data_IF_672615730954
#
_entry.id   IF_672615730954
#
_cell.length_a   1.000
_cell.length_b   1.000
_cell.length_c   1.000
_cell.angle_alpha   90.00
_cell.angle_beta   90.00
_cell.angle_gamma   90.00
#
_symmetry.space_group_name_H-M   'P 1'
#
loop_
_entity.id
_entity.type
_entity.pdbx_description
1 polymer ?
#
# COMPACT_ATOMS: atom_id res chain seq x y z
N UNK A 1 -5.15 -20.73 -10.17
CA UNK A 1 -4.67 -22.35 -10.05
C UNK A 1 -2.47 -21.60 -9.54
N UNK A 2 -1.70 -21.44 -10.48
CA UNK A 2 -0.61 -21.48 -10.27
C UNK A 2 -0.17 -20.41 -9.23
N UNK A 3 -0.40 -18.96 -9.07
CA UNK A 3 -0.21 -18.17 -7.88
C UNK A 3 -1.13 -18.77 -6.61
N UNK A 4 -2.17 -19.77 -6.55
CA UNK A 4 -2.71 -19.85 -5.45
C UNK A 4 -2.00 -21.66 -4.50
N UNK A 5 -1.40 -22.23 -5.67
CA UNK A 5 -0.66 -23.23 -5.37
C UNK A 5 1.21 -22.95 -5.31
N UNK A 6 1.79 -22.25 -6.01
CA UNK A 6 2.86 -21.99 -6.22
C UNK A 6 3.59 -21.83 -5.01
N UNK A 7 4.81 -22.73 -4.11
CA UNK A 7 5.10 -22.61 -3.44
C UNK A 7 4.34 -23.49 -2.42
N UNK A 8 3.34 -24.53 -2.58
CA UNK A 8 2.51 -24.63 -1.98
C UNK A 8 1.63 -23.84 -0.93
N UNK A 9 1.39 -22.94 -1.89
CA UNK A 9 0.47 -21.78 -1.69
C UNK A 9 1.08 -20.77 -0.45
N UNK A 10 1.83 -21.03 -0.25
CA UNK A 10 2.91 -20.10 0.94
C UNK A 10 3.76 -18.88 0.37
N UNK A 11 2.81 -17.93 0.14
CA UNK A 11 2.94 -16.88 -0.92
C UNK A 11 2.45 -15.80 -0.27
N UNK A 12 2.60 -14.76 0.42
CA UNK A 12 2.13 -13.23 0.60
C UNK A 12 1.40 -13.02 -0.49
N UNK A 13 1.58 -12.70 -1.37
CA UNK A 13 1.14 -11.99 -2.78
C UNK A 13 0.18 -13.26 -3.67
N UNK A 14 -0.11 -14.69 -2.89
CA UNK A 14 -0.21 -15.45 -3.58
C UNK A 14 -1.93 -15.18 -3.99
N UNK A 15 -2.82 -16.06 -4.52
CA UNK A 15 -4.05 -16.01 -4.34
C UNK A 15 -4.62 -16.84 -3.39
N UNK A 16 -5.77 -16.30 -2.77
CA UNK A 16 -6.31 -16.65 -1.83
C UNK A 16 -8.12 -16.71 -1.50
N UNK A 17 -8.19 -15.76 -2.60
CA UNK A 17 -9.99 -15.51 -2.73
C UNK A 17 -10.23 -15.73 -4.25
N UNK A 18 -11.15 -16.39 -4.79
CA UNK A 18 -11.09 -16.44 -6.39
C UNK A 18 -12.62 -16.19 -6.30
N UNK A 19 -12.64 -15.18 -7.27
CA UNK A 19 -13.98 -14.43 -7.47
C UNK A 19 -14.82 -14.77 -8.87
N UNK A 20 -15.78 -14.99 -9.32
CA UNK A 20 -15.93 -15.84 -10.81
C UNK A 20 -17.49 -14.83 -10.97
N UNK A 21 -17.57 -14.01 -12.13
CA UNK A 21 -18.77 -14.08 -12.65
C UNK A 21 -19.79 -15.30 -12.89
N UNK A 22 -20.89 -14.94 -12.59
CA UNK A 22 -22.04 -16.42 -12.60
C UNK A 22 -22.65 -16.83 -13.69
N UNK A 23 -22.20 -16.07 -14.98
CA UNK A 23 -22.43 -16.85 -16.16
C UNK A 23 -21.51 -17.99 -16.84
N UNK A 24 -20.10 -17.64 -15.98
CA UNK A 24 -18.82 -18.53 -16.30
C UNK A 24 -18.28 -19.26 -15.16
N UNK A 25 -19.09 -19.79 -13.79
CA UNK A 25 -18.87 -20.21 -12.90
C UNK A 25 -18.51 -21.27 -12.73
N UNK A 26 -19.66 -22.26 -13.42
CA UNK A 26 -19.44 -23.57 -13.35
C UNK A 26 -18.31 -24.31 -14.67
N UNK A 27 -18.35 -23.45 -15.71
CA UNK A 27 -16.84 -23.92 -17.04
C UNK A 27 -15.50 -23.15 -15.73
N UNK A 28 -15.58 -22.20 -15.41
CA UNK A 28 -14.29 -22.13 -14.49
C UNK A 28 -13.89 -23.30 -13.84
N UNK A 29 -15.39 -23.46 -12.94
CA UNK A 29 -15.00 -24.52 -12.20
C UNK A 29 -14.34 -26.02 -11.99
N UNK A 30 -14.80 -25.93 -13.54
CA UNK A 30 -15.03 -27.50 -13.57
C UNK A 30 -13.94 -27.36 -14.34
N UNK A 31 -12.54 -26.53 -15.30
CA UNK A 31 -11.58 -26.60 -15.60
C UNK A 31 -10.39 -26.21 -14.60
N UNK A 32 -10.81 -25.80 -13.59
CA UNK A 32 -10.13 -26.02 -12.29
C UNK A 32 -9.67 -26.50 -11.53
N UNK A 33 -10.99 -27.78 -11.33
CA UNK A 33 -10.78 -29.06 -10.49
C UNK A 33 -10.13 -30.32 -11.90
N UNK A 34 -10.46 -30.20 -12.68
CA UNK A 34 -9.55 -31.05 -13.85
C UNK A 34 -8.20 -30.78 -13.75
N UNK A 35 -7.42 -29.35 -13.76
CA UNK A 35 -6.21 -29.55 -13.41
C UNK A 35 -6.03 -29.45 -12.12
N UNK A 36 -6.45 -28.93 -11.20
CA UNK A 36 -5.94 -29.47 -10.08
C UNK A 36 -5.92 -30.83 -9.55
N UNK A 37 -6.35 -31.86 -9.95
CA UNK A 37 -6.65 -33.27 -9.57
C UNK A 37 -5.45 -33.59 -10.39
N UNK A 38 -5.07 -32.91 -11.64
CA UNK A 38 -3.71 -33.47 -12.72
C UNK A 38 -2.18 -33.12 -11.69
N UNK A 39 -2.34 -32.35 -10.47
CA UNK A 39 -1.23 -31.82 -9.79
C UNK A 39 -0.87 -32.29 -9.16
N UNK A 40 0.39 -33.12 -8.71
CA UNK A 40 1.20 -34.30 -7.85
C UNK A 40 1.88 -33.37 -6.14
N UNK A 41 1.07 -33.92 -5.20
CA UNK A 41 1.94 -33.40 -4.31
C UNK A 41 3.10 -34.68 -3.52
N UNK A 42 3.92 -34.52 -2.92
CA UNK A 42 4.61 -35.25 -2.30
C UNK A 42 6.67 -35.02 -1.80
N UNK A 43 6.87 -35.75 -1.64
CA UNK A 43 8.13 -35.32 -1.56
C UNK A 43 8.96 -35.56 -2.76
N UNK A 44 9.49 -34.21 -3.31
CA UNK A 44 10.10 -34.22 -4.57
C UNK A 44 11.98 -34.86 -4.35
N UNK A 45 12.35 -35.63 -5.35
CA UNK A 45 13.52 -36.54 -5.89
C UNK A 45 13.45 -36.77 -7.26
N UNK A 46 12.96 -36.90 -7.65
CA UNK A 46 12.74 -37.00 -9.34
C UNK A 46 12.10 -35.96 -10.44
N UNK A 47 11.88 -34.88 -9.70
CA UNK A 47 10.95 -33.93 -10.79
C UNK A 47 9.77 -34.56 -10.86
N UNK A 48 9.05 -35.39 -10.07
CA UNK A 48 8.14 -36.09 -10.36
C UNK A 48 6.87 -35.31 -9.36
N UNK A 49 6.43 -34.52 -8.68
CA UNK A 49 5.84 -33.43 -8.07
C UNK A 49 5.91 -32.14 -8.47
N UNK A 50 4.50 -31.17 -8.14
CA UNK A 50 4.53 -30.22 -8.73
C UNK A 50 4.34 -29.25 -7.52
N UNK A 51 3.77 -29.94 -5.84
CA UNK A 51 3.45 -29.20 -4.84
C UNK A 51 4.32 -29.98 -3.67
N UNK A 52 5.52 -28.93 -3.46
CA UNK A 52 6.27 -29.70 -1.90
C UNK A 52 5.46 -29.46 -1.04
N UNK A 53 6.45 -29.46 0.35
CA UNK A 53 6.17 -29.65 1.57
C UNK A 53 5.65 -28.05 1.99
N UNK A 54 4.29 -28.10 3.45
CA UNK A 54 4.47 -26.90 4.49
C UNK A 54 5.82 -26.88 5.06
N UNK A 55 6.08 -25.86 5.26
CA UNK A 55 7.12 -25.64 5.81
C UNK A 55 7.15 -26.06 7.59
N UNK A 56 6.29 -25.55 8.46
CA UNK A 56 5.88 -25.87 9.45
C UNK A 56 5.08 -26.99 9.68
N UNK A 57 5.13 -27.33 10.87
CA UNK A 57 3.77 -28.38 11.80
C UNK A 57 2.71 -27.63 11.89
N UNK A 58 3.01 -26.20 12.75
CA UNK A 58 2.04 -25.12 12.60
C UNK A 58 1.00 -24.73 11.83
N UNK A 59 2.18 -24.55 10.60
CA UNK A 59 1.24 -24.09 9.64
C UNK A 59 0.30 -25.32 8.78
N UNK A 60 0.63 -26.12 8.77
CA UNK A 60 -0.14 -27.26 8.75
C UNK A 60 -1.15 -27.57 9.35
N UNK A 61 -1.29 -27.43 10.27
CA UNK A 61 -2.27 -27.77 11.18
C UNK A 61 -3.21 -26.46 10.90
N UNK A 62 -3.15 -24.82 10.63
CA UNK A 62 -3.79 -24.19 10.67
C UNK A 62 -4.29 -24.04 9.43
N UNK A 63 -3.82 -24.90 8.40
CA UNK A 63 -4.73 -25.02 6.73
C UNK A 63 -5.55 -26.30 7.02
N UNK A 64 -5.20 -27.22 7.77
CA UNK A 64 -6.13 -28.07 8.03
C UNK A 64 -7.59 -27.66 8.89
N UNK A 65 -7.52 -26.49 10.21
CA UNK A 65 -8.32 -26.54 10.83
C UNK A 65 -8.94 -25.11 10.33
N UNK A 66 -8.66 -24.49 8.95
CA UNK A 66 -9.30 -23.84 8.51
C UNK A 66 -10.35 -24.67 7.29
N UNK A 67 -10.11 -25.48 6.75
CA UNK A 67 -10.48 -26.48 5.54
C UNK A 67 -11.71 -26.92 5.99
N UNK A 68 -11.52 -27.78 7.43
CA UNK A 68 -12.21 -28.92 8.49
C UNK A 68 -13.35 -27.50 8.89
N UNK A 69 -13.04 -26.23 9.32
CA UNK A 69 -14.24 -25.36 9.35
C UNK A 69 -15.15 -24.39 8.20
N UNK A 70 -14.61 -24.47 7.14
CA UNK A 70 -15.25 -23.90 6.10
C UNK A 70 -16.36 -25.25 5.82
N UNK A 71 -15.79 -26.71 5.36
CA UNK A 71 -16.30 -27.73 5.38
C UNK A 71 -17.47 -27.85 6.38
N UNK A 72 -17.35 -27.95 7.48
CA UNK A 72 -18.30 -28.00 8.56
C UNK A 72 -19.51 -26.28 8.24
N UNK A 73 -19.08 -25.43 8.26
CA UNK A 73 -19.94 -24.25 7.25
C UNK A 73 -20.61 -24.57 6.14
N UNK A 74 -20.12 -25.77 5.47
CA UNK A 74 -21.20 -26.31 4.20
C UNK A 74 -20.29 -25.98 2.84
N UNK A 75 -19.11 -25.39 2.88
CA UNK A 75 -18.09 -25.28 2.05
C UNK A 75 -17.91 -27.11 1.26
N UNK A 76 -17.47 -27.20 -0.13
CA UNK A 76 -17.23 -28.46 -0.56
C UNK A 76 -15.92 -28.51 -1.04
N UNK A 77 -15.18 -29.60 -1.22
CA UNK A 77 -14.11 -29.93 -1.23
C UNK A 77 -14.25 -30.09 -2.93
N UNK A 78 -13.85 -29.54 -3.54
CA UNK A 78 -14.12 -29.73 -5.42
C UNK A 78 -13.60 -30.86 -5.89
N UNK A 79 -11.83 -30.56 -5.71
CA UNK A 79 -10.59 -31.29 -5.91
C UNK A 79 -9.70 -30.82 -5.35
N UNK A 80 -8.94 -31.81 -5.09
CA UNK A 80 -7.16 -32.28 -4.64
C UNK A 80 -6.68 -32.59 -5.20
N UNK A 81 -5.17 -32.46 -5.18
CA UNK A 81 -4.34 -33.05 -6.18
C UNK A 81 -4.14 -34.36 -5.83
N UNK A 82 -3.15 -34.95 -6.63
CA UNK A 82 -3.15 -36.50 -5.85
C UNK A 82 -1.79 -36.92 -5.27
N UNK A 83 -1.54 -37.46 -4.22
CA UNK A 83 -0.40 -37.89 -3.54
C UNK A 83 0.59 -38.35 -4.54
N UNK A 84 1.95 -38.34 -4.49
CA UNK A 84 3.05 -39.18 -4.98
C UNK A 84 3.97 -39.49 -3.65
N UNK A 85 4.62 -40.34 -3.57
CA UNK A 85 5.47 -41.51 -2.71
C UNK A 85 4.97 -41.31 -1.43
N UNK A 86 5.98 -41.35 -0.46
CA UNK A 86 5.81 -41.41 1.02
C UNK A 86 5.42 -40.30 1.79
N UNK A 87 4.30 -40.01 2.27
CA UNK A 87 3.69 -38.10 2.53
C UNK A 87 4.01 -38.61 4.24
N UNK A 88 4.68 -39.75 5.00
CA UNK A 88 4.56 -39.71 6.46
C UNK A 88 5.49 -38.93 6.95
N UNK A 89 7.10 -39.05 5.85
CA UNK A 89 8.00 -38.20 6.66
C UNK A 89 8.03 -36.60 6.36
N UNK A 90 6.64 -35.79 6.27
CA UNK A 90 6.92 -34.61 5.89
C UNK A 90 5.81 -33.74 6.41
N UNK A 91 5.31 -32.89 6.19
CA UNK A 91 4.06 -32.17 6.15
C UNK A 91 3.39 -31.36 5.05
N UNK A 92 2.61 -32.29 4.27
CA UNK A 92 2.27 -32.38 2.88
C UNK A 92 0.57 -32.09 2.93
N UNK A 93 0.40 -31.27 1.80
CA UNK A 93 -0.68 -31.08 1.97
C UNK A 93 -1.51 -30.84 0.80
N UNK A 94 -2.47 -31.24 0.08
CA UNK A 94 -2.96 -31.07 -1.30
C UNK A 94 -3.93 -29.79 -1.44
N UNK A 95 -2.83 -29.57 -2.94
CA UNK A 95 -3.93 -28.11 -3.67
C UNK A 95 -5.42 -28.45 -3.44
N UNK A 96 -6.36 -28.24 -2.74
CA UNK A 96 -7.44 -28.13 -3.01
C UNK A 96 -8.28 -27.02 -2.92
N UNK A 97 -9.27 -26.94 -3.66
CA UNK A 97 -9.92 -26.21 -4.12
C UNK A 97 -11.67 -26.37 -3.67
N UNK A 98 -11.92 -25.41 -2.73
CA UNK A 98 -13.33 -25.18 -2.20
C UNK A 98 -14.27 -24.32 -3.30
N UNK A 99 -15.63 -24.87 -2.91
CA UNK A 99 -16.51 -24.48 -3.48
C UNK A 99 -17.65 -23.95 -2.19
N UNK A 100 -18.81 -23.69 -2.51
CA UNK A 100 -19.56 -22.85 -1.61
C UNK A 100 -19.34 -22.43 -0.39
N UNK A 101 -18.28 -21.37 -0.97
CA UNK A 101 -17.56 -20.91 0.24
C UNK A 101 -18.28 -19.22 0.73
N UNK A 102 -18.24 -18.38 1.52
CA UNK A 102 -18.59 -17.20 1.98
C UNK A 102 -18.22 -16.34 2.99
N UNK A 103 -18.22 -15.37 3.16
CA UNK A 103 -17.14 -14.26 3.93
C UNK A 103 -17.68 -14.48 5.73
N UNK A 104 -18.59 -15.80 5.92
CA UNK A 104 -18.53 -16.17 7.42
C UNK A 104 -17.55 -16.99 7.68
N UNK A 105 -17.09 -17.87 6.58
CA UNK A 105 -15.98 -18.85 7.03
C UNK A 105 -14.25 -18.18 6.85
N UNK A 106 -13.54 -18.69 8.02
CA UNK A 106 -12.43 -18.39 8.14
C UNK A 106 -11.44 -18.38 7.07
N UNK A 107 -11.59 -19.40 5.89
CA UNK A 107 -11.03 -19.45 4.51
C UNK A 107 -11.04 -18.27 4.23
N UNK A 108 -11.68 -17.34 4.21
CA UNK A 108 -12.14 -16.24 3.00
C UNK A 108 -11.78 -15.25 4.03
N UNK A 109 -11.40 -15.18 5.05
CA UNK A 109 -11.28 -13.59 6.31
C UNK A 109 -9.59 -13.91 6.20
N UNK A 110 -9.23 -14.87 6.89
CA UNK A 110 -7.76 -14.84 7.79
C UNK A 110 -6.54 -15.80 6.44
N UNK A 111 -5.17 -15.06 6.72
CA UNK A 111 -4.93 -15.78 5.69
C UNK A 111 -4.35 -17.13 6.14
N UNK A 112 -4.40 -17.92 5.30
CA UNK A 112 -4.63 -19.62 5.06
C UNK A 112 -2.99 -20.08 4.60
N UNK A 113 -2.15 -19.13 3.75
CA UNK A 113 -0.66 -19.58 3.69
C UNK A 113 -0.32 -20.80 3.38
N UNK A 114 -1.31 -21.29 2.12
CA UNK A 114 -1.70 -22.85 1.94
C UNK A 114 -2.01 -23.04 0.52
N UNK A 115 -1.96 -24.10 0.25
CA UNK A 115 -2.46 -24.56 -1.17
C UNK A 115 -3.81 -24.81 -1.37
N UNK A 116 -4.81 -23.43 -1.09
CA UNK A 116 -6.54 -23.36 -0.65
C UNK A 116 -6.96 -22.55 -1.52
N UNK A 117 -7.70 -22.71 -2.52
CA UNK A 117 -8.25 -21.80 -3.30
C UNK A 117 -9.63 -22.26 -3.18
N UNK A 118 -10.76 -21.30 -2.42
CA UNK A 118 -11.78 -20.76 -2.45
C UNK A 118 -12.46 -19.82 -3.30
N UNK A 119 -13.43 -20.59 -4.38
CA UNK A 119 -13.79 -20.22 -5.25
C UNK A 119 -15.68 -19.26 -5.12
N UNK A 120 -15.79 -18.24 -5.47
CA UNK A 120 -17.09 -17.47 -4.95
C UNK A 120 -17.92 -16.78 -6.07
N UNK A 121 -18.92 -17.32 -6.65
CA UNK A 121 -19.56 -16.49 -7.52
C UNK A 121 -19.92 -14.94 -7.76
N UNK A 122 -20.25 -14.53 -8.36
CA UNK A 122 -20.61 -12.84 -8.20
C UNK A 122 -21.39 -12.27 -9.21
N UNK A 123 -22.38 -11.18 -9.31
CA UNK A 123 -23.44 -11.01 -10.26
C UNK A 123 -22.87 -9.74 -10.88
N UNK A 124 -22.28 -8.97 -10.56
CA UNK A 124 -21.87 -7.47 -10.75
C UNK A 124 -20.92 -7.29 -10.55
N UNK A 125 -20.01 -5.93 -11.17
CA UNK A 125 -18.92 -5.73 -10.66
C UNK A 125 -18.36 -4.88 -9.54
N UNK A 126 -19.25 -4.33 -9.14
CA UNK A 126 -19.52 -3.62 -7.73
C UNK A 126 -19.69 -4.55 -6.83
N UNK A 127 -20.38 -5.76 -6.88
CA UNK A 127 -20.30 -7.18 -5.96
C UNK A 127 -19.02 -7.65 -5.75
N UNK A 128 -18.29 -7.72 -6.98
CA UNK A 128 -16.91 -7.96 -7.16
C UNK A 128 -15.62 -7.57 -6.37
N UNK A 129 -16.15 -5.99 -6.26
CA UNK A 129 -15.34 -5.27 -6.07
C UNK A 129 -15.37 -4.94 -4.44
N UNK A 130 -16.80 -4.86 -4.11
CA UNK A 130 -16.78 -5.14 -2.34
C UNK A 130 -16.08 -6.52 -1.79
N UNK A 131 -16.49 -7.57 -2.33
CA UNK A 131 -16.26 -9.05 -2.18
C UNK A 131 -14.71 -8.74 -1.73
N UNK A 132 -13.94 -8.45 -3.29
CA UNK A 132 -12.45 -8.35 -2.93
C UNK A 132 -12.19 -7.23 -1.55
N UNK A 133 -12.59 -6.34 -1.58
CA UNK A 133 -12.20 -5.47 -0.61
C UNK A 133 -12.54 -5.96 0.91
N UNK A 134 -13.12 -6.79 0.95
CA UNK A 134 -13.53 -7.30 1.95
C UNK A 134 -12.96 -8.25 2.77
N UNK A 135 -12.01 -7.54 3.48
CA UNK A 135 -10.63 -7.92 3.84
C UNK A 135 -9.65 -7.03 4.45
N UNK A 136 -9.10 -8.07 5.48
CA UNK A 136 -7.82 -6.59 6.56
C UNK A 136 -6.59 -6.42 6.04
N UNK A 137 -6.73 -7.25 4.39
CA UNK A 137 -5.30 -7.77 3.85
C UNK A 137 -5.31 -7.17 2.73
N UNK A 138 -4.45 -6.25 1.96
CA UNK A 138 -4.48 -5.75 0.86
C UNK A 138 -3.09 -5.39 0.14
N UNK A 139 -2.29 -6.34 -0.17
CA UNK A 139 -1.13 -6.59 -0.64
C UNK A 139 -1.24 -6.55 -2.01
N UNK A 140 -1.75 -7.93 -2.98
CA UNK A 140 -2.12 -7.98 -4.00
C UNK A 140 -3.73 -8.38 -4.84
N UNK A 141 -4.10 -7.83 -5.56
CA UNK A 141 -5.07 -8.40 -6.50
C UNK A 141 -4.58 -8.80 -7.77
N UNK A 142 -6.06 -9.06 -8.55
CA UNK A 142 -6.06 -9.50 -10.06
C UNK A 142 -7.26 -9.32 -10.84
N UNK A 143 -7.39 -8.71 -11.99
CA UNK A 143 -8.46 -8.86 -12.59
C UNK A 143 -8.22 -9.78 -13.99
N UNK A 144 -9.09 -10.72 -14.23
CA UNK A 144 -9.38 -11.12 -15.31
C UNK A 144 -10.64 -10.53 -16.43
N UNK A 145 -10.17 -10.09 -16.84
CA UNK A 145 -11.49 -10.24 -18.47
C UNK A 145 -10.76 -9.61 -19.99
N UNK A 146 -11.61 -10.01 -20.77
CA UNK A 146 -10.79 -9.07 -22.18
C UNK A 146 -11.11 -7.69 -22.57
N UNK A 147 -12.04 -7.11 -21.58
CA UNK A 147 -12.29 -5.98 -22.06
C UNK A 147 -11.42 -5.23 -21.13
N UNK A 148 -10.22 -4.23 -21.59
CA UNK A 148 -9.26 -3.70 -20.86
C UNK A 148 -9.58 -2.45 -20.16
N UNK A 149 -10.90 -1.61 -20.84
CA UNK A 149 -11.88 -0.59 -20.05
C UNK A 149 -12.36 -1.29 -18.67
N UNK A 150 -12.70 -2.51 -18.70
CA UNK A 150 -13.22 -2.82 -17.61
C UNK A 150 -12.35 -2.98 -16.77
N UNK A 151 -11.65 -3.69 -16.97
CA UNK A 151 -10.00 -4.04 -16.26
C UNK A 151 -9.55 -3.48 -15.67
N UNK A 152 -9.08 -1.99 -16.00
CA UNK A 152 -8.89 -0.55 -15.55
C UNK A 152 -9.82 -0.01 -14.35
N UNK A 153 -10.85 -0.36 -15.23
CA UNK A 153 -12.14 0.21 -14.18
C UNK A 153 -12.36 -0.42 -12.66
N UNK A 154 -11.99 -1.56 -12.60
CA UNK A 154 -12.37 -2.30 -11.61
C UNK A 154 -10.86 -2.38 -10.70
N UNK A 155 -9.69 -2.23 -11.48
CA UNK A 155 -8.33 -2.12 -10.58
C UNK A 155 -8.22 -1.21 -9.97
N UNK A 156 -8.84 -0.07 -10.29
CA UNK A 156 -8.35 1.27 -9.52
C UNK A 156 -9.67 1.38 -8.41
N UNK A 157 -10.34 0.43 -8.41
CA UNK A 157 -11.37 0.17 -7.07
C UNK A 157 -10.61 -0.90 -6.42
N UNK A 158 -10.09 -1.36 -6.27
CA UNK A 158 -9.45 -2.55 -5.67
C UNK A 158 -8.72 -1.86 -4.56
N UNK A 159 -8.75 -2.25 -3.12
CA UNK A 159 -8.21 -1.73 -2.32
C UNK A 159 -7.02 -3.05 -1.98
N UNK A 160 -5.78 -2.69 -3.06
CA UNK A 160 -4.56 -3.35 -2.66
C UNK A 160 -3.55 -2.76 -3.39
N UNK A 161 -2.48 -2.87 -3.07
CA UNK A 161 -0.83 -2.01 -3.34
C UNK A 161 -0.48 -2.26 -4.80
N UNK A 162 -1.01 -3.75 -5.13
CA UNK A 162 -0.49 -3.92 -6.72
C UNK A 162 -1.49 -4.75 -7.03
N UNK A 163 -1.94 -4.51 -8.34
CA UNK A 163 -3.34 -4.63 -8.85
C UNK A 163 -2.54 -5.11 -10.33
N UNK A 164 -2.79 -6.29 -10.65
CA UNK A 164 -2.09 -7.11 -11.67
C UNK A 164 -3.44 -7.48 -12.69
N UNK A 165 -3.32 -7.21 -13.87
CA UNK A 165 -4.56 -7.21 -15.50
C UNK A 165 -4.42 -8.86 -15.82
N UNK A 166 -4.79 -9.54 -16.02
CA UNK A 166 -5.26 -11.03 -16.88
C UNK A 166 -3.68 -11.83 -16.37
N UNK A 167 -3.52 -11.63 -15.16
CA UNK A 167 -2.16 -12.29 -14.77
C UNK A 167 -2.08 -11.90 -13.36
N UNK A 168 -1.28 -12.67 -12.60
CA UNK A 168 -1.17 -12.74 -11.39
C UNK A 168 0.91 -12.76 -10.68
N UNK A 169 1.01 -12.41 -9.82
CA UNK A 169 2.20 -12.55 -9.03
C UNK A 169 3.33 -12.21 -10.03
N UNK A 170 3.44 -11.86 -10.79
CA UNK A 170 4.37 -12.13 -11.77
C UNK A 170 5.41 -10.81 -11.86
N UNK A 171 4.60 -9.57 -11.09
CA UNK A 171 5.03 -8.31 -10.61
C UNK A 171 5.96 -8.20 -9.24
N UNK A 172 5.91 -9.33 -8.59
CA UNK A 172 6.94 -9.49 -7.75
C UNK A 172 8.18 -9.60 -8.35
N UNK A 173 8.43 -10.26 -9.46
CA UNK A 173 9.80 -10.85 -10.09
C UNK A 173 10.85 -9.35 -10.88
N UNK A 174 9.62 -8.45 -10.94
CA UNK A 174 9.85 -7.41 -11.74
C UNK A 174 10.32 -6.14 -10.55
N UNK A 175 11.88 -6.22 -10.74
CA UNK A 175 12.41 -5.14 -9.91
C UNK A 175 12.61 -3.39 -9.92
N UNK A 176 12.03 -3.25 -11.37
CA UNK A 176 11.11 -2.07 -11.17
C UNK A 176 9.72 -1.55 -10.74
N UNK A 177 8.78 -2.29 -10.82
CA UNK A 177 7.71 -2.36 -10.22
C UNK A 177 7.57 -2.32 -8.68
N UNK A 178 7.01 -0.58 -7.79
CA UNK A 178 7.11 -0.65 -6.89
C UNK A 178 5.97 -1.62 -6.00
N UNK A 179 6.53 -2.89 -5.43
CA UNK A 179 5.82 -3.56 -4.80
C UNK A 179 5.22 -3.52 -3.26
N UNK A 180 4.21 -3.95 -2.10
CA UNK A 180 4.16 -3.78 -1.52
C UNK A 180 2.91 -3.41 -0.70
N UNK A 181 1.56 -3.25 0.40
CA UNK A 181 0.51 -2.86 0.35
C UNK A 181 0.46 -2.18 1.08
N UNK A 182 -0.72 -2.44 1.94
CA UNK A 182 -1.70 -1.43 2.78
C UNK A 182 -2.68 -2.36 4.18
N UNK A 183 -3.54 -1.04 4.98
CA UNK A 183 -4.15 -2.45 5.54
C UNK A 183 -2.86 -3.17 7.07
N UNK A 184 -3.23 -4.34 6.68
CA UNK A 184 -2.63 -5.48 7.69
C UNK A 184 -1.35 -5.69 6.84
N UNK A 185 -1.14 -5.84 5.61
CA UNK A 185 -0.72 -6.18 4.56
C UNK A 185 1.10 -5.10 5.02
N UNK A 186 1.00 -4.12 5.97
CA UNK A 186 2.19 -3.40 5.93
C UNK A 186 1.76 -2.12 5.23
N UNK A 187 3.20 -1.24 5.49
CA UNK A 187 3.36 0.34 5.20
C UNK A 187 4.63 0.21 4.41
N UNK A 188 4.62 1.43 3.31
CA UNK A 188 6.17 1.37 2.28
C UNK A 188 6.20 0.82 1.43
N UNK A 189 6.78 0.75 0.07
CA UNK A 189 7.13 0.02 -1.07
C UNK A 189 8.22 -0.66 -1.27
N UNK A 190 8.30 -1.45 -1.44
CA UNK A 190 9.82 -1.83 -2.04
C UNK A 190 10.14 -1.87 -3.58
N UNK A 191 11.24 -2.03 -4.14
CA UNK A 191 11.44 -2.15 -5.61
C UNK A 191 11.55 -0.82 -6.10
N UNK A 192 11.90 -0.76 -7.28
CA UNK A 192 11.85 0.29 -8.02
C UNK A 192 12.83 1.63 -7.60
N UNK A 193 12.06 2.87 -7.92
CA UNK A 193 12.48 4.71 -7.66
C UNK A 193 11.81 4.38 -6.32
N UNK A 194 10.75 3.95 -5.90
CA UNK A 194 10.16 4.49 -4.17
C UNK A 194 10.62 3.83 -3.09
N UNK A 195 11.02 2.11 -3.50
CA UNK A 195 11.97 1.37 -2.24
C UNK A 195 13.20 1.89 -2.21
N UNK A 196 14.04 2.37 -3.16
CA UNK A 196 15.49 2.78 -3.33
C UNK A 196 15.23 4.58 -2.59
N UNK A 197 14.32 5.22 -2.19
CA UNK A 197 13.64 6.20 -1.66
C UNK A 197 13.46 5.82 -0.23
N UNK A 198 12.35 4.91 0.37
CA UNK A 198 12.44 4.51 1.48
C UNK A 198 13.48 3.85 1.67
N UNK A 199 14.60 3.67 1.60
CA UNK A 199 16.30 3.37 2.19
C UNK A 199 17.36 4.48 2.00
N UNK A 200 16.19 5.79 1.77
CA UNK A 200 17.21 7.26 1.67
C UNK A 200 16.65 8.15 2.86
N UNK A 201 17.69 8.26 3.26
CA UNK A 201 17.66 9.99 4.24
C UNK A 201 17.35 11.04 4.04
N UNK A 202 16.60 11.88 3.98
CA UNK A 202 15.79 13.18 3.38
C UNK A 202 16.92 14.14 3.78
N UNK A 203 17.34 14.28 3.50
CA UNK A 203 18.32 15.86 4.11
C UNK A 203 17.83 17.66 3.46
N UNK A 204 17.29 18.14 3.87
CA UNK A 204 16.62 19.54 3.19
C UNK A 204 17.90 20.36 3.68
N UNK A 205 18.92 21.02 2.79
CA UNK A 205 19.48 22.09 2.51
C UNK A 205 18.49 23.10 1.90
N UNK A 206 18.57 24.19 3.04
CA UNK A 206 18.20 25.36 2.98
C UNK A 206 19.30 26.50 2.66
N UNK A 207 19.83 27.12 1.63
CA UNK A 207 20.49 28.18 1.56
C UNK A 207 19.61 29.41 0.93
N UNK A 208 20.10 30.63 2.02
CA UNK A 208 19.89 31.46 1.59
C UNK A 208 20.68 32.22 0.61
N UNK A 209 19.92 32.53 -0.59
CA UNK A 209 21.19 33.29 -1.22
C UNK A 209 21.36 34.35 -1.63
N UNK A 210 20.82 35.31 -0.66
CA UNK A 210 20.76 36.89 -0.60
C UNK A 210 21.72 37.35 0.32
N UNK A 211 23.34 37.20 0.02
CA UNK A 211 23.88 37.75 1.18
C UNK A 211 24.08 38.31 2.37
N UNK A 212 24.06 38.07 3.30
CA UNK A 212 23.81 39.70 4.66
C UNK A 212 24.70 40.61 4.34
N UNK A 213 25.51 40.55 3.61
CA UNK A 213 25.95 41.94 3.04
C UNK A 213 24.82 42.81 2.02
N UNK A 214 23.96 42.64 1.47
CA UNK A 214 22.99 43.06 0.75
C UNK A 214 21.94 42.94 1.26
N UNK A 215 21.44 42.35 2.19
CA UNK A 215 19.96 42.28 3.32
C UNK A 215 20.64 41.80 4.27
N UNK A 216 21.13 42.68 5.32
CA UNK A 216 22.41 42.79 6.70
C UNK A 216 21.00 41.87 7.39
N UNK A 217 19.38 42.27 7.63
CA UNK A 217 18.45 41.79 8.26
C UNK A 217 17.05 41.46 7.16
N UNK A 218 16.85 40.02 8.01
CA UNK A 218 15.72 39.38 7.23
C UNK A 218 14.18 39.95 7.58
N UNK A 219 13.03 40.04 7.42
CA UNK A 219 12.33 41.03 7.71
C UNK A 219 11.47 40.32 8.83
N UNK A 220 11.87 39.57 9.25
CA UNK A 220 11.10 38.76 10.88
C UNK A 220 12.34 38.60 11.57
N UNK A 221 13.48 39.09 11.17
CA UNK A 221 14.61 39.95 12.09
C UNK A 221 14.21 40.52 13.31
N UNK A 222 15.27 40.13 14.28
CA UNK A 222 15.18 41.22 15.59
C UNK A 222 15.71 43.09 15.70
N UNK A 223 15.35 43.57 16.00
CA UNK A 223 14.09 43.46 17.24
C UNK A 223 12.32 43.49 16.47
N UNK A 224 11.94 43.27 17.62
CA UNK A 224 10.55 43.36 17.17
C UNK A 224 9.78 44.53 17.28
N UNK A 225 9.96 45.62 16.28
CA UNK A 225 8.61 46.89 16.80
C UNK A 225 7.93 47.23 16.06
N UNK A 226 7.14 48.42 16.32
CA UNK A 226 5.78 48.58 15.49
C UNK A 226 6.33 48.31 13.70
N UNK A 227 7.41 48.91 13.61
CA UNK A 227 7.98 48.81 12.16
C UNK A 227 8.09 47.41 11.27
N UNK A 228 8.38 46.33 12.02
CA UNK A 228 8.60 45.05 11.84
C UNK A 228 7.07 44.57 11.62
N UNK A 229 5.77 44.76 12.31
CA UNK A 229 4.54 44.76 12.71
C UNK A 229 3.86 45.47 11.73
N UNK A 230 4.06 46.32 11.24
CA UNK A 230 3.07 47.40 9.85
C UNK A 230 4.33 46.67 8.77
N UNK A 231 5.24 46.54 8.59
CA UNK A 231 6.13 45.98 7.65
C UNK A 231 5.48 44.29 7.19
N UNK A 232 5.76 43.30 7.74
CA UNK A 232 4.82 41.99 8.19
C UNK A 232 3.24 42.37 6.87
N UNK A 233 2.71 42.95 7.92
CA UNK A 233 1.44 43.51 7.45
C UNK A 233 1.26 44.01 6.45
N UNK A 234 2.40 44.85 5.78
CA UNK A 234 2.33 45.24 4.40
C UNK A 234 2.83 44.03 3.64
N UNK A 235 3.28 43.00 4.11
CA UNK A 235 3.93 42.25 3.45
C UNK A 235 2.98 41.22 2.43
N UNK A 236 2.28 40.67 3.82
CA UNK A 236 1.10 40.15 3.86
C UNK A 236 -0.58 40.93 2.94
N UNK A 237 -0.25 42.07 3.14
CA UNK A 237 -1.27 42.46 2.04
C UNK A 237 -0.61 42.94 0.34
N UNK A 238 0.22 43.19 -0.06
CA UNK A 238 1.24 42.78 -1.26
C UNK A 238 1.14 41.66 -1.84
N UNK A 239 0.83 40.71 -1.00
CA UNK A 239 0.74 38.85 -1.83
C UNK A 239 -0.73 38.79 -1.90
N UNK A 240 -1.33 39.30 -1.06
CA UNK A 240 -3.30 39.06 -1.00
C UNK A 240 -3.95 40.43 -0.73
N UNK A 241 -3.74 41.79 -1.92
CA UNK A 241 -4.51 42.65 -1.68
C UNK A 241 -5.55 42.59 -1.98
N UNK A 242 -6.60 43.19 -1.09
CA UNK A 242 -8.21 43.53 -1.43
C UNK A 242 -8.70 44.10 -2.91
N UNK A 243 -7.45 45.09 -3.21
CA UNK A 243 -7.83 46.11 -4.27
C UNK A 243 -6.90 46.65 -4.72
N UNK A 244 -6.71 47.49 -5.91
CA UNK A 244 -5.53 48.45 -6.24
C UNK A 244 -4.45 49.42 -5.44
N UNK A 245 -5.54 50.34 -4.45
CA UNK A 245 -4.96 51.10 -3.81
C UNK A 245 -3.85 50.49 -2.21
N UNK A 246 -4.80 49.37 -2.21
CA UNK A 246 -4.16 47.91 -0.77
C UNK A 246 -2.60 47.53 -1.53
N UNK A 247 -2.55 47.73 -2.60
CA UNK A 247 -1.02 46.82 -3.64
C UNK A 247 -0.41 48.04 -3.29
N UNK A 248 -1.12 49.35 -4.08
CA UNK A 248 0.20 50.71 -4.06
C UNK A 248 0.50 50.79 -2.47
N UNK A 249 0.03 50.95 -1.74
CA UNK A 249 -0.13 51.30 -0.41
C UNK A 249 0.72 50.69 0.58
N UNK A 250 0.52 49.27 0.31
CA UNK A 250 1.05 48.14 0.76
C UNK A 250 2.18 48.29 -0.01
N UNK A 251 2.71 48.49 -1.13
CA UNK A 251 3.85 47.99 -1.53
C UNK A 251 4.86 49.78 -1.34
N UNK A 252 4.32 50.99 -1.03
CA UNK A 252 5.07 51.87 -0.40
C UNK A 252 5.19 51.52 1.09
N UNK A 253 4.79 50.96 1.33
CA UNK A 253 5.09 50.23 3.03
C UNK A 253 6.32 49.80 2.93
N UNK A 254 6.56 48.64 1.81
CA UNK A 254 7.26 47.53 2.10
C UNK A 254 8.64 48.61 1.64
N UNK A 255 8.43 49.20 0.39
CA UNK A 255 10.03 49.83 0.39
C UNK A 255 10.14 50.50 1.81
N UNK A 256 9.30 51.31 2.37
CA UNK A 256 10.32 52.30 3.42
C UNK A 256 10.73 51.07 4.46
N UNK A 257 10.15 50.34 4.86
CA UNK A 257 10.58 49.10 5.91
C UNK A 257 11.44 47.90 5.59
N UNK A 258 11.74 47.92 4.15
CA UNK A 258 12.84 47.60 3.65
C UNK A 258 14.01 48.69 3.61
N UNK A 259 14.17 49.58 3.52
CA UNK A 259 14.75 50.86 3.60
C UNK A 259 15.51 51.20 4.89
N UNK A 260 14.52 51.23 5.96
CA UNK A 260 14.19 51.62 7.49
C UNK A 260 14.98 50.67 8.15
N UNK A 261 14.66 49.17 8.06
CA UNK A 261 15.08 47.95 8.51
C UNK A 261 15.89 46.70 7.68
N UNK A 262 15.96 46.39 6.92
CA UNK A 262 16.31 44.99 6.19
C UNK A 262 17.67 45.15 5.54
N UNK A 263 17.74 46.82 5.43
CA UNK A 263 18.95 47.64 4.73
C UNK A 263 20.09 47.45 5.66
N UNK A 264 19.34 48.35 7.06
CA UNK A 264 20.36 48.53 7.85
C UNK A 264 20.99 47.35 9.00
N UNK A 265 22.12 47.84 9.21
CA UNK A 265 23.05 47.03 10.78
C UNK A 265 21.94 47.24 12.28
N UNK A 266 21.89 45.56 12.77
CA UNK A 266 21.57 45.84 14.00
C UNK A 266 22.21 46.40 15.08
N UNK A 267 21.87 46.98 15.62
CA UNK A 267 22.26 47.79 16.92
C UNK A 267 22.10 47.82 18.22
N UNK A 268 22.79 46.97 18.73
CA UNK A 268 22.49 46.88 20.13
C UNK A 268 22.44 48.36 21.22
N UNK A 269 21.80 48.76 21.63
CA UNK A 269 21.67 50.04 22.67
C UNK A 269 22.22 49.79 23.93
N UNK A 270 23.34 49.70 24.41
CA UNK A 270 23.75 49.48 25.62
C UNK A 270 22.43 49.99 26.66
N UNK A 271 21.94 51.37 26.80
CA UNK A 271 20.82 51.19 27.77
C UNK A 271 19.80 50.54 28.09
N UNK A 272 19.31 50.14 27.07
CA UNK A 272 18.28 49.42 26.80
C UNK A 272 18.06 47.86 27.66
N UNK A 273 19.51 47.48 28.16
CA UNK A 273 19.58 46.16 28.49
C UNK A 273 20.29 46.24 30.14
N UNK A 274 19.90 47.89 30.71
CA UNK A 274 19.89 48.27 32.25
C UNK A 274 18.02 47.84 32.66
N UNK A 275 17.71 46.21 32.91
CA UNK A 275 16.41 46.04 33.53
C UNK A 275 16.48 47.37 34.32
N UNK A 276 15.11 47.66 34.68
CA UNK A 276 14.56 48.23 35.79
C UNK A 276 14.70 47.81 36.90
N UNK A 277 16.00 48.81 37.64
CA UNK A 277 15.82 48.14 39.36
C UNK A 277 14.28 48.00 39.63
N UNK A 278 13.92 46.81 40.78
CA UNK A 278 12.71 46.39 40.93
C UNK A 278 12.57 47.46 41.97
N UNK A 279 11.77 48.86 42.04
CA UNK A 279 11.20 49.48 43.04
C UNK A 279 10.91 48.67 44.16
N UNK A 280 11.57 48.26 45.16
CA UNK A 280 10.85 47.89 46.50
C UNK A 280 9.86 49.14 46.90
#
# INVERSE_FOLDING_TARGET
>A
MWAGFQNAGQSCGGIERVYVHESIYDVFVAQLVEKTRALRHGPDTEFGVDIGAITTKGQLATIKDQVDDAVRNGAVIAAQSRPVGDLSKGFFYPATVLTNVNHSMQILRDENFGPVLPVMPFRSDEQAIRLANDCSMALTSSVFTESSATAQRIAKQLDSGVVTINDHLYSHGMSEAPWGGWKESGLGRTHGYLGLKEMSNVKCINNERVPSSWIPRNMWWYPFDRASYDGLLAGVRFLAPQDAAQFLSSSAKLVKFAVGKMFTKWRVNSEQQKAPEAKN
#
